data_IF_533223648931
#
_entry.id   IF_533223648931
#
_cell.length_a   1.000
_cell.length_b   1.000
_cell.length_c   1.000
_cell.angle_alpha   90.00
_cell.angle_beta   90.00
_cell.angle_gamma   90.00
#
_symmetry.space_group_name_H-M   'P 1'
#
loop_
_entity.id
_entity.type
_entity.pdbx_description
1 polymer ?
#
# COMPACT_ATOMS: atom_id res chain seq x y z
N UNK A 1 25.35 1.41 27.13
CA UNK A 1 24.11 1.47 27.90
C UNK A 1 23.02 0.87 26.78
N UNK A 2 22.18 -0.67 26.55
CA UNK A 2 21.76 -0.67 25.54
C UNK A 2 20.19 0.28 25.47
N UNK A 3 20.44 0.93 23.98
CA UNK A 3 19.21 2.13 23.43
C UNK A 3 18.21 1.17 22.82
N UNK A 4 16.68 1.43 22.51
CA UNK A 4 16.05 1.14 21.84
C UNK A 4 15.46 2.65 21.00
N UNK A 5 15.00 2.04 19.25
CA UNK A 5 14.71 2.97 19.21
C UNK A 5 12.81 3.13 19.06
N UNK A 6 12.49 4.07 18.65
CA UNK A 6 11.06 4.22 18.82
C UNK A 6 10.51 5.41 17.95
N UNK A 7 9.68 5.19 17.13
CA UNK A 7 9.45 5.59 15.75
C UNK A 7 7.84 5.90 15.40
N UNK A 8 7.64 6.73 14.80
CA UNK A 8 6.22 7.01 14.43
C UNK A 8 6.18 7.80 13.30
N UNK A 9 5.11 7.32 11.88
CA UNK A 9 5.53 7.87 10.79
C UNK A 9 4.17 8.96 9.98
N UNK A 10 4.42 9.98 9.26
CA UNK A 10 3.87 10.86 8.99
C UNK A 10 3.42 10.04 7.23
N UNK A 11 2.37 9.56 6.40
CA UNK A 11 2.40 9.07 5.70
C UNK A 11 1.12 9.90 4.53
N UNK A 12 1.48 10.67 3.69
CA UNK A 12 0.84 11.22 2.32
C UNK A 12 0.50 10.02 1.56
N UNK A 13 -0.43 9.83 0.99
CA UNK A 13 -1.21 9.16 -0.20
C UNK A 13 -1.95 9.73 -1.02
N UNK A 14 -1.31 10.13 -2.32
CA UNK A 14 -2.67 10.61 -3.40
C UNK A 14 -4.01 9.63 -3.37
N UNK A 15 -4.48 10.59 -3.78
CA UNK A 15 -5.73 9.36 -4.19
C UNK A 15 -6.17 9.67 -5.28
N UNK A 16 -6.41 8.30 -6.32
CA UNK A 16 -6.46 8.25 -7.65
C UNK A 16 -7.77 8.84 -8.19
N UNK A 17 -8.56 9.49 -7.70
CA UNK A 17 -9.46 10.74 -7.89
C UNK A 17 -9.80 11.03 -9.53
N UNK A 18 -10.76 10.98 -10.17
CA UNK A 18 -10.74 11.52 -11.57
C UNK A 18 -10.22 13.42 -11.73
N UNK A 19 -10.42 13.78 -10.78
CA UNK A 19 -10.61 14.99 -10.23
C UNK A 19 -9.57 15.73 -8.94
N UNK A 20 -9.45 17.05 -8.70
CA UNK A 20 -8.64 17.66 -7.73
C UNK A 20 -9.53 17.71 -6.72
N UNK A 21 -8.72 18.26 -5.23
CA UNK A 21 -9.98 18.40 -4.33
C UNK A 21 -11.00 19.01 -4.27
N UNK A 22 -10.87 20.24 -4.78
CA UNK A 22 -11.48 21.33 -4.63
C UNK A 22 -11.85 22.10 -6.23
N UNK A 23 -11.61 21.29 -7.41
CA UNK A 23 -12.04 21.41 -9.16
C UNK A 23 -12.15 21.13 -9.43
N UNK A 24 -12.30 21.08 -11.05
CA UNK A 24 -12.46 19.73 -11.77
C UNK A 24 -11.26 18.99 -12.67
N UNK A 25 -10.18 19.63 -12.33
CA UNK A 25 -8.81 19.83 -13.17
C UNK A 25 -8.45 18.33 -12.50
N UNK A 26 -7.93 17.93 -13.72
CA UNK A 26 -7.87 16.13 -13.61
C UNK A 26 -6.46 15.80 -13.00
N UNK A 27 -6.23 14.99 -12.17
CA UNK A 27 -5.36 14.48 -11.09
C UNK A 27 -4.10 13.32 -11.86
N UNK A 28 -4.50 13.42 -13.20
CA UNK A 28 -3.18 12.59 -13.90
C UNK A 28 -2.00 12.54 -13.80
N UNK A 29 -0.88 11.84 -14.13
CA UNK A 29 0.55 11.92 -13.49
C UNK A 29 0.90 12.37 -14.83
N UNK A 30 2.22 13.18 -15.17
CA UNK A 30 2.60 14.07 -16.08
C UNK A 30 2.06 15.15 -16.78
N UNK A 31 2.35 15.21 -18.11
CA UNK A 31 1.48 16.74 -19.05
C UNK A 31 2.39 17.54 -18.80
N UNK A 32 2.56 18.72 -19.91
CA UNK A 32 2.71 20.09 -19.62
C UNK A 32 2.81 20.26 -18.38
N UNK A 33 4.28 21.26 -17.59
CA UNK A 33 4.09 21.73 -16.46
C UNK A 33 2.32 23.15 -16.64
N UNK A 34 1.72 23.45 -15.57
CA UNK A 34 1.02 23.85 -15.75
C UNK A 34 -0.56 23.91 -16.63
N UNK A 35 -0.54 22.85 -17.26
CA UNK A 35 -1.46 22.33 -18.38
C UNK A 35 -2.82 21.52 -17.55
N UNK A 36 -2.37 21.19 -16.31
CA UNK A 36 -3.64 20.97 -15.41
C UNK A 36 -4.47 21.92 -14.37
N UNK A 37 -4.45 23.01 -14.76
CA UNK A 37 -4.82 24.26 -13.90
C UNK A 37 -5.89 24.59 -14.53
N UNK A 38 -6.92 25.36 -13.52
CA UNK A 38 -8.04 26.54 -13.42
C UNK A 38 -7.91 27.35 -12.22
N UNK A 39 -8.91 28.58 -12.85
CA UNK A 39 -8.22 29.75 -11.49
C UNK A 39 -8.31 29.65 -10.04
N UNK A 40 -9.62 28.03 -10.26
CA UNK A 40 -9.57 27.49 -8.56
C UNK A 40 -7.89 27.22 -7.91
N UNK A 41 -7.58 26.33 -8.29
CA UNK A 41 -5.94 25.21 -8.27
C UNK A 41 -5.16 26.20 -8.32
N UNK A 42 -5.23 27.45 -8.85
CA UNK A 42 -3.86 28.32 -9.08
C UNK A 42 -4.36 29.57 -7.68
N UNK A 43 -5.52 29.73 -7.05
CA UNK A 43 -5.86 30.77 -6.49
C UNK A 43 -6.26 32.04 -6.95
N UNK A 44 -6.96 32.49 -8.13
CA UNK A 44 -6.96 33.44 -8.42
C UNK A 44 -8.35 34.52 -7.50
N UNK A 45 -8.20 35.48 -7.17
CA UNK A 45 -8.67 35.81 -6.70
C UNK A 45 -10.13 36.09 -6.81
N UNK A 46 -10.89 35.35 -6.07
CA UNK A 46 -12.98 35.80 -6.02
C UNK A 46 -13.48 34.29 -6.93
N UNK A 47 -12.16 33.33 -6.74
CA UNK A 47 -12.62 32.00 -7.04
C UNK A 47 -12.43 30.95 -5.47
N UNK A 48 -13.81 29.64 -5.18
CA UNK A 48 -14.02 29.43 -4.32
C UNK A 48 -13.97 28.07 -4.31
N UNK A 49 -13.20 27.05 -3.38
CA UNK A 49 -13.34 25.60 -3.26
C UNK A 49 -14.49 25.01 -3.45
N UNK A 50 -14.11 23.71 -3.91
CA UNK A 50 -15.54 22.84 -3.53
C UNK A 50 -14.84 21.48 -3.48
N UNK A 51 -15.38 20.70 -2.52
CA UNK A 51 -15.27 19.70 -2.14
C UNK A 51 -15.85 18.49 -2.90
N UNK A 52 -14.64 17.82 -3.34
CA UNK A 52 -15.03 16.40 -4.40
C UNK A 52 -15.28 15.33 -3.31
N UNK A 53 -16.56 14.76 -3.70
CA UNK A 53 -17.38 13.88 -2.63
C UNK A 53 -16.16 12.43 -2.91
N UNK A 54 -15.53 12.36 -4.14
CA UNK A 54 -14.78 10.96 -4.01
C UNK A 54 -13.88 10.84 -3.10
N UNK A 55 -12.89 12.11 -2.73
CA UNK A 55 -11.66 12.41 -1.74
C UNK A 55 -12.47 11.81 -0.58
N UNK A 56 -13.79 12.46 -0.16
CA UNK A 56 -14.33 11.95 1.52
C UNK A 56 -14.62 10.30 1.19
N UNK A 57 -15.13 10.17 0.19
CA UNK A 57 -15.65 8.28 0.38
C UNK A 57 -14.22 7.63 0.26
N UNK A 58 -12.82 8.08 -0.52
CA UNK A 58 -11.78 7.34 -0.56
C UNK A 58 -11.03 7.37 0.46
N UNK A 59 -11.11 8.51 1.69
CA UNK A 59 -10.64 8.64 2.77
C UNK A 59 -11.45 7.47 3.76
N UNK A 60 -12.48 7.63 3.67
CA UNK A 60 -13.50 6.81 4.46
C UNK A 60 -12.92 5.30 4.20
N UNK A 61 -13.18 4.41 3.08
CA UNK A 61 -12.13 3.77 3.06
C UNK A 61 -11.09 3.36 3.62
N UNK A 62 -10.49 4.77 3.23
CA UNK A 62 -8.78 4.13 3.94
C UNK A 62 -8.99 3.75 5.74
N UNK A 63 -9.60 4.53 6.13
CA UNK A 63 -9.90 4.55 7.51
C UNK A 63 -10.66 3.09 7.93
N UNK A 64 -11.63 2.64 7.19
CA UNK A 64 -12.10 1.34 7.29
C UNK A 64 -11.51 0.49 7.53
N UNK A 65 -10.98 0.26 6.54
CA UNK A 65 -9.41 -0.68 6.37
C UNK A 65 -8.44 -0.64 7.33
N UNK A 66 -7.87 0.67 7.81
CA UNK A 66 -7.26 0.16 9.08
C UNK A 66 -7.82 0.26 10.55
N UNK A 67 -9.29 -0.21 10.72
CA UNK A 67 -9.45 0.20 11.91
C UNK A 67 -10.10 1.04 12.58
N UNK A 68 -9.90 2.48 11.78
CA UNK A 68 -9.97 3.94 12.40
C UNK A 68 -11.40 4.23 12.51
N UNK A 69 -12.03 5.32 13.45
CA UNK A 69 -13.69 5.46 13.56
C UNK A 69 -13.54 6.90 12.70
N UNK A 70 -14.99 6.85 11.90
CA UNK A 70 -15.30 7.46 11.06
C UNK A 70 -15.94 8.92 11.88
N UNK A 71 -15.63 9.88 11.87
CA UNK A 71 -16.31 10.69 12.47
C UNK A 71 -17.49 11.26 11.87
N UNK A 72 -18.61 11.34 11.86
CA UNK A 72 -19.75 11.66 11.91
C UNK A 72 -19.68 13.51 11.29
N UNK A 73 -19.04 14.53 12.00
CA UNK A 73 -19.02 15.59 11.42
C UNK A 73 -17.47 16.06 11.21
N UNK A 74 -16.60 16.63 10.40
CA UNK A 74 -15.67 16.79 10.13
C UNK A 74 -16.04 18.04 9.36
N UNK A 75 -14.47 18.89 9.68
CA UNK A 75 -14.49 20.22 8.58
C UNK A 75 -13.25 20.35 8.13
N UNK A 76 -13.24 21.17 7.09
CA UNK A 76 -11.49 21.65 6.55
C UNK A 76 -11.08 22.98 7.39
N UNK A 77 -9.83 22.90 7.51
CA UNK A 77 -9.15 24.09 7.82
C UNK A 77 -8.21 24.70 7.27
N UNK A 78 -7.59 25.94 7.12
CA UNK A 78 -6.45 26.91 6.57
C UNK A 78 -4.94 26.43 7.47
N UNK A 79 -4.19 25.85 6.98
CA UNK A 79 -2.98 25.35 7.18
C UNK A 79 -2.07 26.81 6.57
N UNK A 80 -2.03 28.57 7.40
CA UNK A 80 -1.64 29.53 6.37
C UNK A 80 0.49 29.05 6.48
N UNK A 81 1.07 29.37 5.57
CA UNK A 81 2.29 29.66 5.47
C UNK A 81 2.45 30.29 4.07
N UNK A 82 3.43 30.77 3.48
CA UNK A 82 3.89 31.53 1.99
C UNK A 82 4.79 30.96 1.91
N UNK A 83 4.76 29.92 0.26
CA UNK A 83 5.69 29.43 0.10
C UNK A 83 5.08 29.28 -1.65
N UNK A 84 6.05 29.50 -2.70
CA UNK A 84 6.00 29.33 -4.05
C UNK A 84 4.90 28.48 -4.22
N UNK A 85 5.57 27.23 -4.11
CA UNK A 85 4.26 26.53 -4.46
C UNK A 85 2.77 26.18 -3.95
N UNK A 86 2.63 27.19 -2.82
CA UNK A 86 1.12 26.85 -2.41
C UNK A 86 0.65 28.16 -3.14
N UNK A 87 -0.18 28.47 -4.38
CA UNK A 87 -1.17 29.08 -4.82
C UNK A 87 -1.54 30.54 -3.77
N UNK A 88 -2.42 29.18 -3.09
CA UNK A 88 -3.65 30.41 -2.24
C UNK A 88 -2.70 30.96 -1.10
N UNK A 89 -0.71 31.12 -0.51
CA UNK A 89 -0.67 31.13 0.25
C UNK A 89 -0.92 30.58 1.87
N UNK A 90 -2.01 29.08 1.46
CA UNK A 90 -2.54 28.69 2.66
C UNK A 90 -2.36 27.12 2.09
N UNK A 91 -1.97 26.02 2.82
CA UNK A 91 -2.97 24.84 2.34
C UNK A 91 -4.09 24.02 3.27
N UNK A 92 -5.49 24.18 2.35
CA UNK A 92 -6.56 23.36 2.96
C UNK A 92 -6.20 21.81 3.73
N UNK A 93 -6.27 21.80 5.10
CA UNK A 93 -6.15 20.40 5.65
C UNK A 93 -7.21 20.27 6.54
N UNK A 94 -6.60 19.27 7.93
CA UNK A 94 -7.79 18.98 8.99
C UNK A 94 -6.72 19.32 10.15
N UNK A 95 -7.45 20.08 11.16
CA UNK A 95 -6.41 19.96 12.27
C UNK A 95 -7.14 19.69 13.62
N UNK A 96 -8.43 20.32 13.45
CA UNK A 96 -9.32 20.38 14.58
C UNK A 96 -10.34 19.54 14.33
N UNK A 97 -10.85 18.82 13.35
CA UNK A 97 -11.86 17.96 13.00
C UNK A 97 -11.26 17.04 12.04
N UNK A 98 -10.41 15.83 12.19
CA UNK A 98 -10.02 15.26 11.31
C UNK A 98 -11.29 14.07 11.02
N UNK A 99 -11.11 13.60 9.78
CA UNK A 99 -12.20 12.75 9.01
C UNK A 99 -12.23 11.05 9.89
N UNK A 100 -10.85 10.93 10.37
CA UNK A 100 -10.86 9.41 11.13
C UNK A 100 -9.95 9.80 11.96
N UNK A 101 -10.56 8.95 12.74
CA UNK A 101 -9.87 9.03 14.53
C UNK A 101 -9.08 7.55 14.93
N UNK A 102 -8.16 7.39 15.01
CA UNK A 102 -7.39 6.45 15.48
C UNK A 102 -7.05 4.76 14.52
N UNK A 103 -7.27 3.78 14.99
CA UNK A 103 -6.85 2.75 14.15
C UNK A 103 -5.76 1.99 14.01
N UNK A 104 -5.55 1.02 13.38
CA UNK A 104 -4.00 -0.12 13.45
C UNK A 104 -3.61 -0.49 11.98
N UNK A 105 -2.35 -0.71 12.38
CA UNK A 105 -1.61 -1.41 10.96
C UNK A 105 -1.54 -2.57 11.52
N UNK A 106 -1.76 -3.73 11.92
CA UNK A 106 -1.37 -5.31 12.24
C UNK A 106 -0.05 -5.90 11.59
N UNK A 107 1.31 -5.85 12.74
CA UNK A 107 2.44 -6.51 12.13
C UNK A 107 2.08 -8.28 11.81
N UNK A 108 3.12 -8.87 10.77
CA UNK A 108 2.78 -10.21 11.03
C UNK A 108 3.03 -11.08 13.14
N UNK A 109 4.28 -10.06 13.52
CA UNK A 109 4.13 -10.62 15.00
C UNK A 109 3.01 -10.55 15.75
N UNK A 110 1.98 -9.96 15.58
CA UNK A 110 0.89 -9.65 16.16
C UNK A 110 0.87 -8.32 17.01
N UNK A 111 1.81 -7.41 16.60
CA UNK A 111 1.63 -6.60 17.00
C UNK A 111 1.27 -5.32 16.49
N UNK A 112 0.22 -4.60 17.17
CA UNK A 112 -0.19 -3.11 16.27
C UNK A 112 0.02 -2.09 16.20
N UNK A 113 0.79 -1.61 15.57
CA UNK A 113 1.14 -0.20 15.42
C UNK A 113 -0.36 0.60 14.93
N UNK A 114 -0.46 1.87 16.11
CA UNK A 114 -1.86 2.84 16.55
C UNK A 114 -1.56 3.54 15.39
N UNK A 115 -2.51 4.05 15.03
CA UNK A 115 -2.80 5.43 14.41
C UNK A 115 -3.13 6.57 15.26
N UNK A 116 -3.04 7.77 15.19
CA UNK A 116 -3.45 9.00 15.95
C UNK A 116 -4.81 9.45 15.07
N UNK A 117 -4.65 9.50 13.91
CA UNK A 117 -5.47 10.36 12.88
C UNK A 117 -5.63 10.13 11.46
N UNK A 118 -6.37 9.89 10.65
CA UNK A 118 -5.97 10.42 9.06
C UNK A 118 -6.81 11.43 9.05
N UNK A 119 -6.52 12.38 7.96
CA UNK A 119 -6.81 13.42 7.87
C UNK A 119 -6.90 13.61 6.13
N UNK A 120 -7.77 14.28 5.42
CA UNK A 120 -7.59 14.55 4.52
C UNK A 120 -6.95 16.09 4.06
N UNK A 121 -6.26 16.52 3.10
CA UNK A 121 -5.60 17.68 2.61
C UNK A 121 -5.40 17.71 0.94
N UNK A 122 -4.69 18.40 0.70
CA UNK A 122 -4.51 19.12 -0.92
C UNK A 122 -3.42 18.90 -1.19
N UNK A 123 -2.38 18.14 -2.11
CA UNK A 123 -1.44 19.11 -2.32
C UNK A 123 -0.58 19.90 -2.81
N UNK A 124 0.41 20.40 -2.97
CA UNK A 124 1.01 21.36 -3.06
C UNK A 124 1.72 21.48 -4.77
N UNK A 125 1.68 22.46 -5.49
CA UNK A 125 2.47 22.58 -6.28
C UNK A 125 4.03 21.78 -6.49
N UNK A 126 4.97 21.42 -7.65
CA UNK A 126 5.84 21.46 -7.62
C UNK A 126 7.19 21.90 -7.58
N UNK A 127 7.90 22.63 -7.20
CA UNK A 127 9.09 23.29 -7.57
C UNK A 127 10.04 22.69 -8.59
N UNK A 128 10.40 23.50 -9.04
CA UNK A 128 11.55 22.68 -10.54
C UNK A 128 12.91 23.70 -10.13
N UNK A 129 14.22 23.68 -9.88
CA UNK A 129 14.76 24.50 -10.07
C UNK A 129 15.83 24.41 -11.08
N UNK A 130 16.31 25.44 -11.62
CA UNK A 130 17.41 24.86 -12.83
C UNK A 130 17.58 26.43 -13.38
N UNK A 131 19.20 26.17 -13.63
CA UNK A 131 19.43 27.32 -13.90
C UNK A 131 19.87 29.05 -12.73
N UNK A 132 19.57 28.44 -11.92
CA UNK A 132 19.67 29.63 -10.76
C UNK A 132 18.32 29.86 -10.30
N UNK A 133 17.23 29.48 -11.33
CA UNK A 133 15.66 30.05 -11.76
C UNK A 133 15.28 28.84 -10.53
N UNK A 134 13.97 29.18 -10.04
CA UNK A 134 12.67 28.46 -9.83
C UNK A 134 11.47 28.65 -10.11
N UNK A 135 11.29 27.13 -11.03
CA UNK A 135 9.65 27.26 -11.61
C UNK A 135 8.84 26.71 -10.62
N UNK A 136 7.86 27.19 -10.98
CA UNK A 136 6.50 26.35 -10.03
C UNK A 136 5.54 25.66 -11.29
N UNK A 137 5.23 24.47 -11.07
CA UNK A 137 4.15 23.70 -12.01
C UNK A 137 3.44 23.33 -10.66
N UNK A 138 2.23 23.93 -11.19
CA UNK A 138 0.93 23.67 -10.53
C UNK A 138 0.13 22.27 -10.56
N UNK A 139 0.42 21.48 -11.59
CA UNK A 139 -0.10 20.56 -12.11
C UNK A 139 -0.50 19.48 -11.06
N UNK A 140 0.30 19.50 -9.97
CA UNK A 140 -0.13 18.39 -8.64
C UNK A 140 -1.06 19.46 -7.60
N UNK A 141 -1.05 20.97 -7.67
CA UNK A 141 -1.57 21.52 -6.48
C UNK A 141 -2.66 21.59 -6.87
N UNK A 142 -3.30 21.13 -5.32
CA UNK A 142 -4.80 20.69 -5.16
C UNK A 142 -5.44 18.84 -5.55
N UNK A 143 -4.21 18.16 -5.93
CA UNK A 143 -4.15 16.78 -5.89
C UNK A 143 -5.17 16.51 -4.79
N UNK A 144 -5.46 15.38 -4.50
CA UNK A 144 -5.91 15.13 -3.25
C UNK A 144 -5.26 14.14 -2.20
N UNK A 145 -4.92 14.44 -1.10
CA UNK A 145 -4.26 13.24 -0.29
C UNK A 145 -4.66 13.40 0.60
N UNK A 146 -4.66 12.50 1.29
CA UNK A 146 -4.92 11.67 2.85
C UNK A 146 -3.43 11.60 3.64
N UNK A 147 -3.33 12.56 5.13
CA UNK A 147 -2.19 11.95 5.72
C UNK A 147 -2.64 11.09 6.71
N UNK A 148 -1.59 10.33 6.64
CA UNK A 148 -2.07 9.10 7.69
C UNK A 148 -0.53 9.14 8.78
N UNK A 149 -1.26 9.70 9.72
CA UNK A 149 0.03 9.80 11.11
C UNK A 149 -0.63 8.51 12.25
N UNK A 150 0.77 7.88 12.41
CA UNK A 150 1.25 6.76 13.21
C UNK A 150 1.15 7.51 14.57
N UNK A 151 1.57 6.78 15.81
CA UNK A 151 1.80 6.70 17.47
C UNK A 151 2.95 6.72 17.16
N UNK A 152 3.87 6.61 18.13
CA UNK A 152 5.23 5.83 18.40
C UNK A 152 5.66 4.83 18.68
N UNK A 153 4.75 3.94 17.93
CA UNK A 153 4.78 2.61 18.44
C UNK A 153 5.55 1.38 17.82
N UNK A 154 6.81 2.13 16.95
CA UNK A 154 7.44 1.53 16.37
C UNK A 154 9.07 0.86 16.67
N UNK A 155 10.11 -0.13 16.97
CA UNK A 155 10.80 -0.24 17.55
C UNK A 155 11.83 -1.34 17.04
N UNK A 156 11.37 -1.36 15.98
CA UNK A 156 12.83 -2.02 15.20
C UNK A 156 12.80 -1.69 13.64
N UNK A 157 13.59 -1.44 13.12
CA UNK A 157 13.79 -1.27 11.38
C UNK A 157 13.07 -1.95 10.26
N UNK A 158 13.09 -3.10 11.21
CA UNK A 158 12.06 -4.57 10.25
C UNK A 158 10.80 -4.25 10.44
N UNK A 159 9.91 -3.74 11.91
CA UNK A 159 8.66 -3.38 11.78
C UNK A 159 8.52 -2.30 11.07
N UNK A 160 9.46 -0.81 11.55
CA UNK A 160 9.01 0.06 10.02
C UNK A 160 8.78 -0.48 8.77
N UNK A 161 9.71 -1.37 8.09
CA UNK A 161 9.83 -1.43 6.96
C UNK A 161 7.98 -2.41 6.71
N UNK A 162 7.79 -3.19 7.54
CA UNK A 162 7.01 -4.10 7.44
C UNK A 162 5.32 -3.26 7.55
N UNK A 163 5.59 -2.24 8.59
CA UNK A 163 4.04 -1.10 8.51
C UNK A 163 4.12 -0.23 7.70
N UNK A 164 5.09 0.22 6.70
CA UNK A 164 4.94 0.28 5.16
C UNK A 164 4.26 0.15 4.08
N UNK A 165 4.90 -1.38 4.04
CA UNK A 165 4.85 -2.26 3.20
C UNK A 165 3.37 -2.70 3.27
N UNK A 166 2.91 -3.27 4.32
CA UNK A 166 1.51 -3.70 4.69
C UNK A 166 0.37 -2.44 4.42
N UNK A 167 0.83 -0.93 5.06
CA UNK A 167 -0.17 0.48 4.67
C UNK A 167 -0.12 0.20 3.27
N UNK A 168 0.88 0.47 2.38
CA UNK A 168 0.99 0.68 1.04
C UNK A 168 0.07 -0.85 -0.13
N UNK A 169 0.04 -1.96 0.80
CA UNK A 169 -0.48 -3.02 0.23
C UNK A 169 -2.25 -2.79 0.48
N UNK A 170 -2.00 -2.27 1.88
CA UNK A 170 -4.03 -2.09 1.65
C UNK A 170 -4.47 -0.94 0.85
N UNK A 171 -3.69 0.01 1.18
CA UNK A 171 -4.28 1.31 0.38
C UNK A 171 -4.34 1.29 -1.22
N UNK A 172 -3.58 0.32 -1.75
CA UNK A 172 -3.35 -0.33 -3.64
C UNK A 172 -4.80 -1.31 -3.62
N UNK A 173 -5.59 -2.10 -2.44
CA UNK A 173 -6.02 -3.19 -2.82
C UNK A 173 -7.27 -2.70 -2.43
N UNK A 174 -7.78 -1.68 -1.81
CA UNK A 174 -8.81 -1.02 -1.58
C UNK A 174 -8.87 0.53 -2.97
N UNK A 175 -7.91 -0.13 -3.41
CA UNK A 175 -8.13 0.80 -4.92
C UNK A 175 -8.13 2.53 -4.66
N UNK A 176 -7.30 2.99 -3.46
CA UNK A 176 -7.71 4.17 -3.20
C UNK A 176 -6.09 5.27 -3.95
N UNK A 177 -5.28 4.45 -4.49
CA UNK A 177 -4.17 5.31 -4.62
C UNK A 177 -3.22 4.31 -5.48
N UNK A 178 -2.28 4.27 -5.98
CA UNK A 178 -0.91 3.32 -6.63
C UNK A 178 -0.10 3.35 -6.12
N UNK A 179 0.30 4.29 -4.88
CA UNK A 179 1.18 4.52 -3.50
C UNK A 179 2.67 3.96 -4.36
N UNK A 180 2.78 4.81 -5.33
CA UNK A 180 3.84 4.74 -5.55
C UNK A 180 5.19 5.65 -5.49
N UNK A 181 6.17 5.62 -4.64
CA UNK A 181 7.09 5.99 -3.67
C UNK A 181 8.36 6.97 -4.81
N UNK A 182 8.11 6.18 -6.13
CA UNK A 182 8.97 6.90 -6.46
C UNK A 182 8.48 8.15 -7.33
N UNK A 183 7.33 7.95 -7.55
CA UNK A 183 6.20 9.03 -8.63
C UNK A 183 5.64 10.04 -7.23
N UNK A 184 5.71 9.61 -6.02
CA UNK A 184 5.44 10.44 -5.35
C UNK A 184 3.82 10.03 -4.65
N UNK A 185 3.76 9.60 -5.14
CA UNK A 185 1.99 8.98 -4.59
C UNK A 185 1.86 8.91 -3.42
N UNK A 186 2.91 8.10 -2.84
CA UNK A 186 2.96 8.09 -1.78
C UNK A 186 4.43 8.45 -0.95
N UNK A 187 4.68 9.17 0.03
CA UNK A 187 5.67 9.43 0.84
C UNK A 187 5.36 9.26 2.50
N UNK A 188 6.79 9.00 2.88
CA UNK A 188 6.56 8.88 4.09
C UNK A 188 7.73 9.61 5.11
N UNK A 189 7.18 9.79 6.03
CA UNK A 189 7.97 11.24 6.82
C UNK A 189 8.40 10.17 8.13
N UNK A 190 9.38 10.51 8.20
CA UNK A 190 10.09 9.23 9.75
C UNK A 190 10.15 10.68 10.83
N UNK A 191 9.20 10.30 12.35
CA UNK A 191 9.56 10.85 13.67
C UNK A 191 10.22 9.72 14.19
N UNK A 192 12.00 9.92 14.98
CA UNK A 192 12.56 9.59 15.44
C UNK A 192 13.55 9.41 16.56
N UNK A 193 13.28 8.76 17.55
CA UNK A 193 14.41 9.30 18.70
C UNK A 193 14.47 7.62 19.29
N UNK A 194 15.57 7.73 20.18
CA UNK A 194 15.80 6.93 21.30
C UNK A 194 16.20 7.37 22.20
N UNK A 195 15.82 6.14 23.31
CA UNK A 195 15.63 6.07 24.75
C UNK A 195 16.29 5.02 25.29
N UNK A 196 16.72 4.60 26.75
CA UNK A 196 17.60 3.54 27.39
C UNK A 196 16.40 2.79 27.35
N UNK A 197 16.67 1.38 26.68
CA UNK A 197 15.97 0.11 26.73
C UNK A 197 14.75 -0.31 28.11
N UNK A 198 13.70 -0.45 28.35
CA UNK A 198 12.97 -0.25 29.45
C UNK A 198 13.00 1.32 29.98
N UNK A 199 12.91 1.91 29.55
CA UNK A 199 12.49 3.64 29.98
C UNK A 199 11.11 3.51 29.39
N UNK A 200 10.32 3.91 30.13
CA UNK A 200 9.10 4.51 29.96
C UNK A 200 9.24 6.25 28.81
N UNK A 201 10.01 7.25 29.47
CA UNK A 201 10.41 8.55 28.91
C UNK A 201 10.97 8.06 27.35
N UNK A 202 10.46 9.18 26.49
CA UNK A 202 10.45 9.12 25.24
C UNK A 202 12.17 9.95 25.12
N UNK A 203 12.88 9.64 24.46
CA UNK A 203 14.00 10.74 23.71
C UNK A 203 13.29 11.83 22.81
N UNK A 204 14.35 12.77 22.51
CA UNK A 204 14.38 13.65 21.43
C UNK A 204 14.23 13.28 20.24
N UNK A 205 12.80 13.94 19.45
CA UNK A 205 12.59 13.47 17.89
C UNK A 205 13.64 14.23 17.09
N UNK A 206 13.84 13.80 16.17
CA UNK A 206 14.19 14.20 14.96
C UNK A 206 13.03 13.50 14.04
N UNK A 207 12.45 14.47 12.67
CA UNK A 207 12.19 14.38 11.75
C UNK A 207 12.81 13.73 10.92
N UNK A 208 12.90 12.80 9.59
CA UNK A 208 13.47 12.38 8.50
C UNK A 208 12.90 12.77 7.52
N UNK A 209 13.06 12.95 6.54
CA UNK A 209 12.60 13.74 4.89
C UNK A 209 13.35 12.99 3.81
N UNK A 210 12.31 12.77 2.80
CA UNK A 210 13.12 13.02 1.70
C UNK A 210 13.38 11.36 0.81
N UNK A 211 12.54 10.21 1.48
CA UNK A 211 12.96 9.19 0.73
C UNK A 211 12.14 8.38 0.28
N UNK A 212 12.68 8.50 -1.17
CA UNK A 212 11.56 8.13 -2.05
C UNK A 212 11.36 6.18 -2.07
N UNK A 213 12.00 5.15 -1.26
CA UNK A 213 11.77 4.23 -1.34
C UNK A 213 11.42 3.40 0.27
N UNK A 214 11.04 2.27 0.44
CA UNK A 214 11.04 1.53 1.53
C UNK A 214 12.48 1.30 1.98
N UNK A 215 13.47 1.03 1.09
CA UNK A 215 14.69 0.75 1.82
C UNK A 215 15.46 1.29 1.98
N UNK A 216 15.35 3.16 1.39
CA UNK A 216 16.10 4.08 2.15
C UNK A 216 15.91 4.91 3.19
N UNK A 217 14.50 4.47 3.95
CA UNK A 217 13.31 5.03 4.75
C UNK A 217 14.03 3.95 5.78
N UNK A 218 14.50 2.81 5.84
CA UNK A 218 14.97 2.26 6.82
C UNK A 218 16.67 2.28 6.79
N UNK A 219 17.24 2.52 5.82
CA UNK A 219 18.96 3.18 5.79
C UNK A 219 18.96 4.60 6.56
N UNK A 220 17.94 5.25 6.12
CA UNK A 220 17.93 6.66 6.72
C UNK A 220 17.59 6.34 8.38
N UNK A 221 16.75 5.31 8.98
CA UNK A 221 16.28 5.47 10.08
C UNK A 221 17.33 4.50 10.69
N UNK A 222 18.54 3.68 10.71
CA UNK A 222 19.47 2.91 10.43
C UNK A 222 20.36 4.11 11.00
N UNK A 223 20.87 4.65 10.16
CA UNK A 223 22.06 5.83 9.98
C UNK A 223 21.54 7.28 11.42
N UNK A 224 20.77 7.28 11.19
CA UNK A 224 19.69 8.08 12.48
C UNK A 224 20.29 7.55 13.83
N UNK A 225 19.11 6.49 13.86
CA UNK A 225 19.71 5.83 15.30
C UNK A 225 20.94 5.40 15.65
N UNK A 226 21.83 4.94 14.87
CA UNK A 226 23.40 4.90 15.29
C UNK A 226 23.95 6.64 15.50
N UNK A 227 24.26 7.44 14.69
CA UNK A 227 24.00 8.89 15.21
C UNK A 227 23.48 9.52 16.26
N UNK A 228 22.27 9.11 16.50
CA UNK A 228 21.82 9.64 18.14
C UNK A 228 22.50 9.11 19.09
N UNK A 229 22.81 7.48 19.13
CA UNK A 229 23.09 6.54 20.03
C UNK A 229 24.66 7.15 20.85
N UNK A 230 25.14 7.91 19.25
CA UNK A 230 26.26 7.78 19.50
C UNK A 230 26.82 9.45 19.88
N UNK A 231 26.00 10.05 19.65
CA UNK A 231 25.88 11.50 20.42
C UNK A 231 25.27 11.36 21.85
N UNK A 232 24.96 10.95 21.87
CA UNK A 232 24.36 10.55 23.93
C UNK A 232 25.56 9.89 24.19
N UNK A 233 26.01 8.79 24.05
CA UNK A 233 26.99 8.31 24.58
C UNK A 233 28.53 8.99 25.07
N UNK A 234 28.37 9.69 24.00
CA UNK A 234 29.86 11.46 24.11
C UNK A 234 29.07 12.11 24.88
N UNK A 235 28.13 12.02 25.67
CA UNK A 235 27.89 13.31 26.49
C UNK A 235 26.90 14.20 25.49
N UNK A 236 26.91 14.55 24.29
CA UNK A 236 26.13 15.21 23.99
C UNK A 236 24.79 14.92 23.97
N UNK A 237 24.14 15.79 23.43
CA UNK A 237 21.90 15.57 23.52
C UNK A 237 21.69 15.88 22.29
N UNK A 238 20.70 15.29 21.87
CA UNK A 238 19.68 15.35 20.32
C UNK A 238 19.06 16.13 20.48
N UNK A 239 19.24 17.17 19.71
CA UNK A 239 18.00 18.53 18.98
C UNK A 239 17.16 18.23 18.01
N UNK A 240 16.02 18.47 18.97
CA UNK A 240 15.10 18.45 17.46
C UNK A 240 14.71 19.20 16.64
N UNK A 241 14.57 18.72 15.37
CA UNK A 241 15.46 18.91 14.25
C UNK A 241 14.53 18.23 12.79
N UNK A 242 14.34 18.85 11.57
CA UNK A 242 14.10 18.54 10.74
C UNK A 242 15.43 17.88 9.88
N UNK A 243 15.51 16.76 9.38
CA UNK A 243 16.86 15.95 8.40
C UNK A 243 16.19 15.59 7.11
N UNK A 244 17.15 15.89 6.63
CA UNK A 244 16.93 15.66 5.12
C UNK A 244 18.24 14.63 4.63
N UNK A 245 17.46 12.75 4.36
CA UNK A 245 17.60 12.00 3.43
C UNK A 245 18.74 12.30 2.10
N UNK A 246 19.97 11.92 2.12
CA UNK A 246 20.47 11.80 0.64
C UNK A 246 20.92 10.26 0.74
N UNK A 247 20.52 10.10 -0.89
CA UNK A 247 20.69 8.54 -1.01
C UNK A 247 21.52 8.37 -1.44
N UNK A 248 22.68 8.93 -2.21
CA UNK A 248 23.87 8.90 -2.47
C UNK A 248 24.96 8.72 -1.56
N UNK A 249 25.22 9.48 -0.47
CA UNK A 249 26.19 9.34 1.13
C UNK A 249 24.76 8.43 2.03
N UNK A 250 23.52 8.10 1.95
CA UNK A 250 23.03 7.18 2.88
C UNK A 250 23.44 7.83 3.80
N UNK A 251 23.38 9.26 4.44
CA UNK A 251 23.14 10.25 5.29
C UNK A 251 22.21 11.20 5.45
N UNK A 252 22.07 11.93 6.99
CA UNK A 252 21.14 12.65 7.21
C UNK A 252 21.76 14.15 7.36
N UNK A 253 21.66 14.86 7.11
CA UNK A 253 21.73 16.66 7.35
C UNK A 253 20.78 17.59 7.52
N UNK A 254 20.96 18.31 8.27
CA UNK A 254 19.99 19.07 9.29
C UNK A 254 19.33 19.94 8.29
N UNK A 255 18.05 20.47 8.24
CA UNK A 255 17.52 21.13 7.04
C UNK A 255 16.79 22.55 7.45
N UNK A 256 16.58 21.91 8.93
CA UNK A 256 16.17 23.80 9.92
C UNK A 256 16.47 22.83 11.41
N UNK A 257 15.93 23.60 12.03
CA UNK A 257 16.38 23.67 13.86
C UNK A 257 14.50 23.75 13.92
N UNK A 258 13.84 23.65 15.40
CA UNK A 258 12.99 23.97 16.01
C UNK A 258 12.82 25.69 16.21
N UNK A 259 14.01 26.54 16.18
CA UNK A 259 13.64 27.93 16.02
C UNK A 259 13.02 28.69 15.12
N UNK A 260 13.45 27.73 13.73
CA UNK A 260 12.13 28.03 12.23
C UNK A 260 11.13 27.78 12.64
N UNK A 261 10.43 26.90 13.25
CA UNK A 261 9.07 26.50 13.63
C UNK A 261 8.18 27.43 13.24
N UNK A 262 7.11 27.66 12.25
CA UNK A 262 6.43 28.29 12.12
C UNK A 262 5.06 28.05 12.49
N UNK A 263 4.56 29.22 13.06
CA UNK A 263 3.29 29.00 13.64
C UNK A 263 2.08 29.24 12.38
N UNK A 264 1.66 28.10 12.20
CA UNK A 264 0.57 28.03 10.84
C UNK A 264 -0.56 28.88 11.08
N UNK A 265 -0.86 29.29 12.28
CA UNK A 265 -2.02 30.23 12.67
C UNK A 265 -3.28 28.75 11.88
N UNK A 266 -3.67 27.70 11.91
CA UNK A 266 -4.74 27.17 11.58
C UNK A 266 -6.25 28.00 12.45
N UNK A 267 -7.15 27.78 11.49
CA UNK A 267 -8.05 28.02 11.69
C UNK A 267 -9.16 27.58 10.37
N UNK A 268 -10.71 27.38 10.93
CA UNK A 268 -11.29 26.84 9.48
C UNK A 268 -12.08 27.04 8.48
N UNK A 269 -11.04 27.00 7.54
CA UNK A 269 -11.62 27.53 6.24
C UNK A 269 -13.14 27.99 5.82
N UNK A 270 -13.59 29.03 6.02
CA UNK A 270 -15.05 29.84 5.90
C UNK A 270 -15.38 29.55 4.97
N UNK A 271 -15.32 28.78 3.33
CA UNK A 271 -15.53 28.67 2.02
C UNK A 271 -15.93 27.28 2.06
N UNK A 272 -15.41 26.37 3.10
CA UNK A 272 -16.02 24.69 3.06
C UNK A 272 -17.00 24.43 3.92
N UNK A 273 -18.13 23.59 3.56
CA UNK A 273 -18.98 23.50 4.38
C UNK A 273 -18.50 22.55 5.32
N UNK A 274 -19.32 22.21 6.22
CA UNK A 274 -19.17 21.31 6.98
C UNK A 274 -19.23 19.99 6.44
N UNK A 275 -18.65 18.84 6.80
CA UNK A 275 -18.64 17.35 5.85
C UNK A 275 -19.19 16.89 6.92
N UNK A 276 -20.56 16.14 6.43
CA UNK A 276 -21.12 15.31 7.15
C UNK A 276 -21.06 14.01 6.85
N UNK A 277 -20.87 12.83 7.78
CA UNK A 277 -20.70 11.47 6.98
C UNK A 277 -21.88 11.17 7.78
N UNK A 278 -23.39 10.67 7.13
CA UNK A 278 -24.25 9.29 7.85
C UNK A 278 -23.68 8.47 7.82
N UNK A 279 -24.52 7.51 8.62
CA UNK A 279 -24.04 5.98 8.95
C UNK A 279 -24.25 5.09 8.44
N UNK A 280 -25.09 5.06 7.34
CA UNK A 280 -25.65 4.47 6.15
C UNK A 280 -24.91 4.77 5.31
N UNK A 281 -24.28 6.19 4.81
CA UNK A 281 -23.27 6.31 4.06
C UNK A 281 -21.97 5.31 4.52
N UNK A 282 -21.57 5.26 5.54
CA UNK A 282 -19.98 4.53 6.14
C UNK A 282 -20.82 2.89 5.72
N UNK A 283 -21.31 2.70 6.34
CA UNK A 283 -22.45 0.57 5.97
C UNK A 283 -22.53 0.74 4.42
N UNK A 284 -22.96 1.44 3.36
CA UNK A 284 -22.97 1.23 2.03
C UNK A 284 -21.18 1.33 1.71
N UNK A 285 -20.38 2.09 1.89
CA UNK A 285 -18.98 2.01 1.84
C UNK A 285 -18.49 0.73 1.86
N UNK A 286 -18.50 0.20 3.12
CA UNK A 286 -18.51 -0.67 4.06
C UNK A 286 -18.83 -2.25 3.24
N UNK A 287 -19.87 -2.24 2.45
CA UNK A 287 -20.36 -3.19 2.17
C UNK A 287 -19.73 -3.64 0.34
N UNK A 288 -18.85 -1.81 0.24
CA UNK A 288 -18.89 -1.98 -0.85
C UNK A 288 -16.90 -2.53 -1.12
N UNK A 289 -16.66 -2.71 -0.10
CA UNK A 289 -15.15 -2.82 0.41
C UNK A 289 -14.77 -4.26 0.09
N UNK A 290 -13.62 -4.67 -0.67
CA UNK A 290 -12.94 -5.91 -1.09
C UNK A 290 -12.13 -6.44 -0.01
N UNK A 291 -12.88 -7.69 0.51
CA UNK A 291 -12.14 -8.55 1.72
C UNK A 291 -10.60 -8.12 2.05
N UNK A 292 -10.05 -7.88 2.82
CA UNK A 292 -8.90 -6.99 3.29
C UNK A 292 -7.35 -8.32 2.94
N UNK A 293 -6.25 -7.76 2.54
CA UNK A 293 -5.24 -9.18 2.24
C UNK A 293 -4.90 -9.74 3.51
N UNK A 294 -5.05 -9.38 4.57
CA UNK A 294 -5.22 -9.65 6.19
C UNK A 294 -5.75 -11.06 6.17
N UNK A 295 -7.51 -10.55 6.16
CA UNK A 295 -8.54 -11.51 6.49
C UNK A 295 -8.08 -12.63 5.26
N UNK A 296 -8.41 -12.14 3.93
CA UNK A 296 -7.60 -13.45 2.71
C UNK A 296 -6.53 -14.08 3.32
N UNK A 297 -5.65 -13.81 3.59
CA UNK A 297 -4.67 -14.87 3.73
C UNK A 297 -5.04 -15.83 4.43
N UNK A 298 -5.85 -14.71 5.95
CA UNK A 298 -5.82 -15.84 7.18
C UNK A 298 -7.05 -17.15 6.19
N UNK A 299 -7.90 -16.58 5.58
CA UNK A 299 -8.96 -17.75 5.31
C UNK A 299 -8.04 -18.72 4.28
N UNK A 300 -7.13 -18.00 3.53
CA UNK A 300 -6.58 -18.98 2.65
C UNK A 300 -5.75 -20.53 3.51
N UNK A 301 -4.98 -19.50 4.39
CA UNK A 301 -4.56 -20.66 5.52
C UNK A 301 -5.91 -21.93 5.78
N UNK A 302 -6.53 -21.16 6.78
CA UNK A 302 -7.03 -21.95 7.65
C UNK A 302 -8.76 -22.68 6.84
N UNK A 303 -9.39 -22.44 5.90
CA UNK A 303 -10.15 -22.88 5.21
C UNK A 303 -9.69 -23.81 3.93
N UNK A 304 -8.67 -23.43 3.17
CA UNK A 304 -7.99 -23.88 2.10
C UNK A 304 -6.94 -24.53 1.95
N UNK A 305 -6.17 -24.68 3.42
CA UNK A 305 -5.10 -25.24 3.89
C UNK A 305 -3.79 -25.16 3.10
N UNK A 306 -3.94 -23.69 2.42
CA UNK A 306 -2.51 -22.93 1.54
C UNK A 306 -1.92 -22.75 2.59
N UNK A 307 -0.09 -23.55 2.30
CA UNK A 307 0.73 -22.99 3.34
C UNK A 307 0.98 -20.94 3.52
N UNK A 308 1.10 -20.62 4.85
CA UNK A 308 1.54 -19.43 4.77
C UNK A 308 2.19 -18.52 3.94
N UNK A 309 3.28 -19.13 3.19
CA UNK A 309 3.92 -18.24 2.57
C UNK A 309 3.45 -18.03 1.28
N UNK A 310 2.24 -19.08 0.62
CA UNK A 310 1.78 -19.43 -0.52
C UNK A 310 0.96 -18.28 -0.24
N UNK A 311 0.05 -18.23 0.67
CA UNK A 311 -1.13 -17.30 0.99
C UNK A 311 -0.97 -16.19 1.19
N UNK A 312 0.55 -15.52 1.82
CA UNK A 312 1.05 -14.17 1.70
C UNK A 312 1.15 -13.81 -0.25
N UNK A 313 1.96 -14.57 -0.99
CA UNK A 313 2.08 -14.48 -2.07
C UNK A 313 0.80 -14.15 -2.78
N UNK A 314 0.01 -15.32 -2.79
CA UNK A 314 -1.48 -14.96 -3.60
C UNK A 314 -2.27 -13.68 -2.99
N UNK A 315 -2.09 -13.18 -1.87
CA UNK A 315 -2.69 -11.99 -1.40
C UNK A 315 -1.93 -10.72 -1.50
N UNK A 316 -0.65 -10.65 -2.19
CA UNK A 316 0.08 -9.84 -2.20
C UNK A 316 -0.53 -8.51 -2.87
N UNK A 317 -0.92 -8.84 -4.26
CA UNK A 317 -1.78 -8.53 -4.60
C UNK A 317 -2.79 -8.77 -5.22
N UNK A 318 -4.22 -7.47 -5.10
CA UNK A 318 -5.63 -7.90 -5.34
C UNK A 318 -5.92 -8.82 -6.49
N UNK A 319 -5.30 -8.08 -8.13
CA UNK A 319 -5.59 -8.94 -8.94
C UNK A 319 -5.43 -10.46 -9.13
N UNK A 320 -4.41 -10.95 -8.18
CA UNK A 320 -3.90 -12.47 -7.96
C UNK A 320 -4.64 -13.02 -7.41
N UNK A 321 -4.90 -12.26 -5.71
CA UNK A 321 -6.41 -13.00 -5.06
C UNK A 321 -7.56 -13.36 -5.79
N UNK A 322 -7.57 -12.39 -6.56
CA UNK A 322 -9.29 -12.37 -7.15
C UNK A 322 -8.98 -12.93 -8.11
N UNK A 323 -8.06 -13.43 -8.73
CA UNK A 323 -7.98 -14.98 -9.74
C UNK A 323 -7.72 -16.29 -9.60
N UNK A 324 -7.09 -16.11 -8.12
CA UNK A 324 -7.06 -17.68 -7.26
C UNK A 324 -8.27 -18.05 -7.06
N UNK A 325 -9.55 -16.78 -6.14
CA UNK A 325 -10.51 -16.93 -5.42
C UNK A 325 -11.28 -17.93 -6.94
N UNK A 326 -11.20 -17.07 -7.81
CA UNK A 326 -12.18 -17.93 -9.10
C UNK A 326 -11.85 -19.18 -9.20
N UNK A 327 -10.52 -19.18 -9.56
CA UNK A 327 -9.98 -20.29 -10.22
C UNK A 327 -10.07 -21.37 -9.11
N UNK A 328 -10.50 -21.47 -8.16
CA UNK A 328 -10.79 -22.53 -7.33
C UNK A 328 -12.42 -22.76 -6.59
N UNK A 329 -12.77 -22.23 -7.55
CA UNK A 329 -14.39 -22.27 -7.57
C UNK A 329 -14.97 -23.40 -7.83
N UNK A 330 -15.49 -24.68 -6.99
CA UNK A 330 -15.60 -26.00 -7.13
C UNK A 330 -14.33 -26.51 -7.27
N UNK A 331 -13.22 -26.80 -7.62
CA UNK A 331 -11.89 -27.49 -7.30
C UNK A 331 -11.87 -28.18 -5.96
N UNK A 332 -11.59 -29.44 -5.87
CA UNK A 332 -11.43 -30.20 -4.89
C UNK A 332 -10.10 -30.18 -4.28
N UNK A 333 -8.91 -29.69 -4.90
CA UNK A 333 -7.69 -29.13 -4.65
C UNK A 333 -7.29 -27.50 -4.86
N UNK A 334 -7.41 -26.45 -3.66
CA UNK A 334 -6.90 -25.54 -4.15
C UNK A 334 -5.43 -25.16 -3.94
N UNK A 335 -4.81 -26.31 -3.51
CA UNK A 335 -3.26 -26.41 -3.35
C UNK A 335 -2.83 -26.10 -4.69
N UNK A 336 -3.88 -27.26 -5.50
CA UNK A 336 -2.88 -27.83 -7.12
C UNK A 336 -2.87 -26.08 -7.29
N UNK A 337 -4.06 -25.56 -7.59
CA UNK A 337 -4.00 -24.00 -7.83
C UNK A 337 -3.30 -22.72 -7.60
N UNK A 338 -2.97 -22.97 -6.51
CA UNK A 338 -1.41 -22.64 -5.62
C UNK A 338 -0.65 -22.57 -6.16
N UNK A 339 -0.19 -23.60 -6.50
CA UNK A 339 1.05 -24.26 -6.92
C UNK A 339 1.23 -24.10 -8.51
N UNK A 340 0.06 -23.92 -9.20
CA UNK A 340 0.12 -23.79 -10.58
C UNK A 340 0.27 -22.14 -10.68
N UNK A 341 -0.20 -21.25 -10.15
CA UNK A 341 -0.03 -19.55 -10.10
C UNK A 341 1.18 -19.51 -9.45
N UNK A 342 1.82 -19.82 -8.63
CA UNK A 342 3.56 -20.01 -8.15
C UNK A 342 4.37 -20.45 -8.57
N UNK A 343 3.91 -21.36 -9.44
CA UNK A 343 4.79 -22.14 -9.80
C UNK A 343 5.48 -22.19 -11.31
N UNK A 344 4.29 -21.77 -12.44
CA UNK A 344 3.87 -21.45 -13.77
C UNK A 344 3.58 -20.16 -13.96
N UNK A 345 2.54 -19.44 -13.49
CA UNK A 345 2.08 -18.07 -14.12
C UNK A 345 2.70 -17.00 -12.77
N UNK A 346 3.98 -17.50 -12.15
CA UNK A 346 4.89 -16.09 -11.54
C UNK A 346 5.67 -16.33 -12.44
N UNK A 347 6.30 -16.83 -13.09
CA UNK A 347 7.64 -17.09 -14.21
C UNK A 347 7.47 -16.28 -15.34
N UNK A 348 6.27 -15.97 -15.48
CA UNK A 348 5.25 -15.18 -16.79
C UNK A 348 5.45 -14.09 -16.34
N UNK A 349 5.86 -13.62 -14.89
CA UNK A 349 5.34 -12.37 -14.31
C UNK A 349 6.31 -12.12 -13.40
N UNK A 350 7.80 -11.72 -13.97
CA UNK A 350 8.86 -11.39 -13.29
C UNK A 350 9.16 -10.24 -12.73
N UNK A 351 8.73 -9.18 -12.83
CA UNK A 351 8.69 -7.61 -11.94
C UNK A 351 7.60 -7.21 -10.73
N UNK A 352 7.69 -7.02 -10.37
CA UNK A 352 6.67 -6.83 -9.37
C UNK A 352 5.14 -5.80 -10.19
N UNK A 353 5.74 -5.08 -10.68
CA UNK A 353 4.64 -4.40 -11.94
C UNK A 353 4.16 -5.42 -12.57
N UNK A 354 4.11 -6.97 -13.20
CA UNK A 354 3.91 -7.57 -14.30
C UNK A 354 2.67 -8.24 -12.89
N UNK A 355 3.19 -8.82 -11.77
CA UNK A 355 2.36 -9.16 -10.27
C UNK A 355 1.15 -8.35 -10.29
N UNK A 356 1.49 -6.52 -9.90
CA UNK A 356 0.45 -5.63 -9.82
C UNK A 356 -1.09 -5.95 -10.88
N UNK A 357 -0.14 -5.84 -12.49
CA UNK A 357 -1.12 -5.78 -13.40
C UNK A 357 -2.17 -7.28 -13.44
N UNK A 358 -0.96 -7.99 -13.31
CA UNK A 358 -1.32 -9.36 -13.91
C UNK A 358 -2.31 -9.87 -14.66
N UNK A 359 -1.71 -9.50 -15.88
CA UNK A 359 -2.06 -9.65 -17.24
C UNK A 359 -1.85 -10.85 -17.94
N UNK A 360 -2.10 -12.03 -17.69
CA UNK A 360 -1.87 -13.40 -18.29
C UNK A 360 -3.14 -13.70 -19.08
N UNK A 361 -1.73 -14.21 -19.92
CA UNK A 361 -2.87 -15.27 -21.16
C UNK A 361 -4.23 -16.12 -21.22
N UNK A 362 -4.12 -16.85 -19.75
CA UNK A 362 -4.93 -18.11 -19.13
C UNK A 362 -5.68 -17.05 -18.21
N UNK A 363 -6.54 -17.74 -18.42
CA UNK A 363 -8.22 -16.72 -17.63
C UNK A 363 -8.21 -17.56 -16.20
N UNK A 364 -9.13 -17.21 -15.48
CA UNK A 364 -9.32 -17.90 -14.06
C UNK A 364 -10.16 -18.93 -14.02
N UNK A 365 -11.15 -19.42 -15.60
CA UNK A 365 -11.83 -20.04 -15.57
C UNK A 365 -11.50 -21.22 -16.54
N UNK A 366 -10.37 -20.65 -17.33
CA UNK A 366 -9.29 -22.18 -18.40
C UNK A 366 -8.55 -22.52 -16.64
N UNK A 367 -7.82 -21.83 -16.30
CA UNK A 367 -7.17 -22.60 -15.04
C UNK A 367 -7.96 -23.57 -13.79
N UNK A 368 -9.42 -23.06 -13.67
CA UNK A 368 -10.15 -23.92 -12.57
C UNK A 368 -10.51 -25.21 -13.65
N UNK A 369 -10.95 -25.10 -14.99
CA UNK A 369 -11.03 -26.38 -16.27
C UNK A 369 -10.15 -27.28 -15.96
N UNK A 370 -8.88 -27.09 -15.84
CA UNK A 370 -7.79 -27.66 -16.15
C UNK A 370 -7.60 -28.38 -15.13
N UNK A 371 -7.81 -27.44 -13.66
CA UNK A 371 -7.34 -28.42 -12.27
C UNK A 371 -8.45 -29.13 -12.01
N UNK A 372 -9.98 -28.82 -12.55
CA UNK A 372 -10.92 -30.12 -12.97
C UNK A 372 -10.86 -31.09 -13.27
N UNK A 373 -9.93 -31.10 -14.43
CA UNK A 373 -9.20 -31.99 -15.00
C UNK A 373 -8.67 -33.22 -14.51
N UNK A 374 -7.39 -32.46 -13.50
CA UNK A 374 -6.74 -33.12 -12.72
C UNK A 374 -7.46 -33.65 -11.75
N UNK A 375 -8.52 -33.20 -11.07
CA UNK A 375 -8.92 -33.57 -9.74
C UNK A 375 -9.69 -34.38 -9.64
N UNK A 376 -10.32 -34.64 -11.18
CA UNK A 376 -11.43 -36.05 -11.56
C UNK A 376 -10.64 -36.73 -12.17
N UNK A 377 -8.83 -36.70 -12.05
CA UNK A 377 -8.07 -38.14 -12.75
C UNK A 377 -8.02 -38.36 -14.11
N UNK A 378 -8.94 -37.65 -14.54
CA UNK A 378 -8.65 -38.04 -16.08
C UNK A 378 -7.35 -37.32 -16.86
N UNK A 379 -7.02 -36.55 -16.15
CA UNK A 379 -5.37 -36.31 -16.69
C UNK A 379 -4.24 -36.49 -15.54
N UNK A 380 -3.27 -36.42 -15.60
CA UNK A 380 -1.77 -36.69 -14.61
C UNK A 380 -1.39 -35.48 -14.51
N UNK A 381 -0.69 -35.13 -13.42
CA UNK A 381 -0.36 -33.58 -12.75
C UNK A 381 0.83 -33.27 -14.00
N UNK A 382 1.73 -33.97 -14.30
CA UNK A 382 2.89 -33.75 -15.60
C UNK A 382 2.10 -33.49 -16.74
N UNK A 383 1.32 -34.11 -17.10
CA UNK A 383 -0.03 -33.63 -18.63
C UNK A 383 -0.18 -31.87 -18.29
N UNK A 384 -0.95 -31.69 -17.08
CA UNK A 384 -1.56 -30.55 -16.40
C UNK A 384 -0.82 -29.48 -17.11
N UNK A 385 1.04 -29.89 -16.07
CA UNK A 385 1.70 -28.97 -16.38
C UNK A 385 2.44 -28.78 -17.64
N UNK A 386 2.52 -29.03 -18.26
CA UNK A 386 2.83 -29.09 -20.03
C UNK A 386 1.64 -28.63 -20.59
N UNK A 387 0.09 -28.73 -20.17
CA UNK A 387 -0.49 -28.39 -21.04
C UNK A 387 -1.29 -26.66 -19.84
N UNK A 388 -0.86 -26.56 -18.86
CA UNK A 388 -0.67 -25.14 -19.03
C UNK A 388 0.20 -24.01 -19.74
N UNK A 389 1.61 -24.68 -19.75
CA UNK A 389 2.70 -23.91 -20.60
C UNK A 389 2.07 -23.55 -21.92
N UNK A 390 1.33 -24.61 -22.66
CA UNK A 390 0.92 -24.44 -23.57
C UNK A 390 -0.08 -23.25 -24.08
N UNK A 391 -0.98 -23.51 -22.74
CA UNK A 391 -2.30 -22.03 -22.63
C UNK A 391 -1.65 -20.84 -22.38
N UNK A 392 -0.43 -20.83 -21.64
CA UNK A 392 0.01 -19.45 -21.44
C UNK A 392 0.91 -18.88 -22.17
N UNK A 393 1.45 -19.91 -23.66
CA UNK A 393 2.04 -18.85 -24.66
C UNK A 393 1.01 -18.78 -25.72
N UNK A 394 -0.63 -19.31 -25.84
CA UNK A 394 -1.70 -19.29 -26.59
C UNK A 394 -2.55 -18.79 -26.47
N UNK A 395 -3.09 -18.42 -25.22
CA UNK A 395 -3.83 -18.01 -24.21
C UNK A 395 -5.74 -19.05 -24.74
N UNK A 396 -5.16 -20.32 -25.52
CA UNK A 396 -6.09 -21.09 -25.46
C UNK A 396 -6.74 -21.88 -24.11
N UNK A 397 -8.00 -23.00 -24.40
CA UNK A 397 -8.65 -23.77 -23.43
C UNK A 397 -7.46 -24.76 -23.30
N UNK A 398 -7.64 -25.74 -21.78
CA UNK A 398 -7.16 -26.48 -21.82
C UNK A 398 -7.61 -27.72 -22.73
N UNK A 399 -8.79 -28.22 -23.29
CA UNK A 399 -9.39 -29.31 -24.26
C UNK A 399 -8.25 -28.89 -25.92
N UNK A 400 -7.95 -27.86 -25.63
CA UNK A 400 -7.39 -27.78 -27.21
C UNK A 400 -5.95 -28.49 -27.11
N UNK A 401 -5.40 -28.71 -26.16
CA UNK A 401 -4.51 -29.47 -25.99
C UNK A 401 -4.28 -31.17 -25.25
N UNK A 402 -5.87 -31.46 -24.89
CA UNK A 402 -5.61 -32.44 -24.28
C UNK A 402 -6.40 -33.28 -25.26
N UNK A 403 -6.06 -34.08 -26.00
CA UNK A 403 -6.88 -35.46 -27.10
C UNK A 403 -7.58 -36.38 -26.11
N UNK A 404 -8.50 -37.20 -26.97
CA UNK A 404 -9.09 -38.13 -25.71
C UNK A 404 -8.09 -39.11 -25.32
N UNK A 405 -7.17 -39.52 -26.04
CA UNK A 405 -6.29 -40.40 -25.81
C UNK A 405 -5.47 -40.05 -24.51
N UNK A 406 -5.58 -39.11 -24.17
CA UNK A 406 -4.42 -38.51 -22.95
C UNK A 406 -5.39 -38.82 -21.65
N UNK A 407 -6.88 -38.43 -21.81
CA UNK A 407 -7.59 -38.44 -20.81
C UNK A 407 -8.05 -40.22 -20.44
N UNK A 408 -6.97 -41.20 -20.47
CA UNK A 408 -7.55 -42.33 -19.98
C UNK A 408 -7.43 -42.52 -18.59
N UNK A 409 -8.37 -42.91 -17.96
CA UNK A 409 -7.87 -42.74 -15.96
C UNK A 409 -7.12 -44.23 -16.43
N UNK A 410 -6.43 -44.43 -14.40
CA UNK A 410 -5.79 -45.10 -14.28
C UNK A 410 -6.69 -46.59 -14.56
N UNK A 411 -6.19 -47.15 -15.48
CA UNK A 411 -7.02 -49.17 -15.29
C UNK A 411 -6.28 -49.36 -14.04
N UNK A 412 -7.22 -49.73 -12.79
CA UNK A 412 -7.00 -50.64 -11.78
C UNK A 412 -6.31 -51.73 -11.88
N UNK A 413 -6.95 -52.24 -13.22
CA UNK A 413 -6.46 -53.89 -13.81
C UNK A 413 -5.49 -53.51 -13.89
N UNK A 414 -4.21 -53.00 -14.19
CA UNK A 414 -2.73 -52.91 -14.17
C UNK A 414 -1.84 -53.12 -13.40
N UNK A 415 -2.60 -53.24 -12.33
CA UNK A 415 -1.34 -53.64 -10.97
C UNK A 415 -1.64 -54.56 -10.53
N UNK A 416 -2.90 -55.52 -11.09
CA UNK A 416 -3.09 -57.07 -10.27
C UNK A 416 -2.41 -58.34 -11.04
N UNK A 417 -1.39 -57.62 -12.72
CA UNK A 417 -1.55 -58.62 -13.45
C UNK A 417 0.15 -59.17 -13.57
N UNK A 418 0.62 -58.81 -12.26
CA UNK A 418 2.00 -59.48 -12.01
C UNK A 418 2.36 -60.43 -10.57
N UNK A 419 1.58 -60.92 -10.11
CA UNK A 419 2.04 -61.95 -8.90
C UNK A 419 1.40 -63.21 -9.37
N UNK A 420 2.41 -64.17 -10.46
CA UNK A 420 1.86 -65.37 -10.76
C UNK A 420 3.04 -66.38 -9.17
N UNK A 421 2.87 -67.10 -8.30
CA UNK A 421 3.59 -67.51 -7.40
C UNK A 421 4.33 -68.93 -8.15
N UNK A 422 5.55 -68.47 -8.12
CA UNK A 422 6.66 -69.65 -8.22
C UNK A 422 6.51 -70.58 -7.29
N UNK A 423 6.18 -72.17 -8.39
CA UNK A 423 6.15 -73.43 -7.30
C UNK A 423 7.62 -73.62 -7.15
N UNK A 424 7.53 -74.44 -5.90
CA UNK A 424 8.89 -74.71 -5.37
C UNK A 424 9.64 -76.49 -6.25
N UNK A 425 10.70 -76.27 -6.52
CA UNK A 425 11.85 -77.12 -7.04
C UNK A 425 11.68 -78.54 -6.01
N UNK A 426 11.53 -79.38 -6.16
CA UNK A 426 12.11 -80.76 -5.74
C UNK A 426 13.24 -80.85 -5.73
#
# INVERSE_FOLDING_TARGET
>A
MSYELVAGFETHIELATKTKIFCGCTTKFGGAPNSHCCPVCIGLPGTLPKLNREVVRYAIRAGLAVHGEIAEISKMDRKNYCYPDLSKAYQISQLYAPLIIGGYVELSNGRKIRLHHIHIEEDAGKLIHQHGDTYVDYNRGGVPLIEIVSEPDIRSIDEAREYVEKLQQVMRYIGISDCKMQEGSMRCDVNISVRPKGSEKLGTRTEIKNMNSINNIAKAMEYEFERQVDLIENGGSVVQETLRYDDATNTTSSMRSKEDAHDYRYFRDPDLVTIHVPKDVVEEIKAAMPELPADKCRRYIDELAIPEKDAQLLTKYRKISEYFDKACEGVKSPKTVSNFIIGQIFRRTETEADKEIFDVAVTPEQLNELVKLLDSGKIRNNLAKATLEKMLDSGKGALEFISESDMGGLDENALNGSYSPQQPLD
#
